data_IF_712586828382
#
_entry.id   IF_712586828382
#
_cell.length_a   1.000
_cell.length_b   1.000
_cell.length_c   1.000
_cell.angle_alpha   90.00
_cell.angle_beta   90.00
_cell.angle_gamma   90.00
#
_symmetry.space_group_name_H-M   'P 1'
#
loop_
_entity.id
_entity.type
_entity.pdbx_description
1 polymer ?
#
# COMPACT_ATOMS: atom_id res chain seq x y z
N UNK A 1 5.39 -1.41 -22.49
CA UNK A 1 5.48 -2.46 -21.29
C UNK A 1 4.21 -1.67 -20.41
N UNK A 2 2.88 -2.33 -20.49
CA UNK A 2 2.38 -1.30 -19.43
C UNK A 2 2.85 -1.33 -17.71
N UNK A 3 3.35 -0.25 -17.42
CA UNK A 3 3.41 -0.31 -15.83
C UNK A 3 2.60 -0.65 -15.07
N UNK A 4 2.37 -1.61 -14.13
CA UNK A 4 1.59 -2.18 -13.36
C UNK A 4 1.51 -1.25 -12.09
N UNK A 5 0.58 -0.15 -11.81
CA UNK A 5 -0.36 0.74 -11.47
C UNK A 5 -1.29 0.15 -10.02
N UNK A 6 -0.80 0.55 -8.81
CA UNK A 6 -2.09 0.30 -7.92
C UNK A 6 -2.48 1.07 -7.33
N UNK A 7 -3.89 1.56 -6.91
CA UNK A 7 -4.23 2.81 -5.86
C UNK A 7 -3.54 2.74 -4.86
N UNK A 8 -3.07 3.68 -4.17
CA UNK A 8 -2.43 4.16 -2.75
C UNK A 8 -3.17 5.57 -2.24
N UNK A 9 -3.28 5.20 -0.56
CA UNK A 9 -3.71 6.55 -0.11
C UNK A 9 -2.25 7.16 0.57
N UNK A 10 -1.47 8.24 0.17
CA UNK A 10 -0.64 9.08 0.97
C UNK A 10 -0.77 10.36 1.54
N UNK A 11 -0.24 10.76 2.51
CA UNK A 11 -0.32 12.13 2.88
C UNK A 11 1.28 13.09 3.15
N UNK A 12 0.69 14.01 2.94
CA UNK A 12 2.39 14.69 2.67
C UNK A 12 2.62 15.54 3.85
N UNK A 13 1.84 15.58 4.69
CA UNK A 13 2.04 16.50 6.34
C UNK A 13 1.18 16.08 7.71
N UNK A 14 1.43 15.90 8.87
CA UNK A 14 1.07 15.33 9.65
C UNK A 14 -0.34 17.13 10.33
N UNK A 15 -1.53 16.51 10.47
CA UNK A 15 -2.23 17.34 11.09
C UNK A 15 -3.60 17.83 9.78
N UNK A 16 -3.65 17.22 9.30
CA UNK A 16 -4.66 17.09 8.01
C UNK A 16 -5.49 16.27 8.18
N UNK A 17 -5.94 14.71 8.58
CA UNK A 17 -7.31 14.38 9.10
C UNK A 17 -7.51 13.48 8.25
N UNK A 18 -8.47 12.76 8.04
CA UNK A 18 -9.31 12.41 7.04
C UNK A 18 -8.89 13.30 5.83
N UNK A 19 -9.01 14.48 5.09
CA UNK A 19 -9.12 15.25 4.58
C UNK A 19 -7.83 15.26 3.56
N UNK A 20 -6.44 15.15 4.22
CA UNK A 20 -5.26 15.35 3.61
C UNK A 20 -4.69 13.42 3.22
N UNK A 21 -5.04 12.71 2.82
CA UNK A 21 -4.97 11.68 2.54
C UNK A 21 -5.75 11.46 0.83
N UNK A 22 -4.45 11.21 0.07
CA UNK A 22 -4.93 11.90 -1.30
C UNK A 22 -4.59 10.38 -1.87
N UNK A 23 -6.00 10.18 -2.78
CA UNK A 23 -5.42 8.93 -3.45
C UNK A 23 -4.45 9.02 -4.76
N UNK A 24 -3.82 8.21 -4.71
CA UNK A 24 -2.48 8.35 -5.76
C UNK A 24 -2.15 6.88 -6.80
N UNK A 25 -2.15 7.02 -7.77
CA UNK A 25 -1.55 5.98 -8.26
C UNK A 25 -0.14 5.74 -8.21
N UNK A 26 0.47 4.40 -8.01
CA UNK A 26 1.79 4.52 -7.50
C UNK A 26 2.25 3.27 -8.24
N UNK A 27 3.35 3.07 -8.82
CA UNK A 27 3.87 1.73 -9.71
C UNK A 27 3.68 0.79 -8.17
N UNK A 28 3.79 -0.46 -8.58
CA UNK A 28 3.42 -1.75 -7.50
C UNK A 28 4.84 -2.04 -7.12
N UNK A 29 5.40 -1.79 -5.91
CA UNK A 29 6.44 -1.99 -5.35
C UNK A 29 6.88 -3.28 -5.57
N UNK A 30 7.85 -3.65 -6.47
CA UNK A 30 8.77 -5.07 -6.64
C UNK A 30 9.57 -5.50 -5.24
N UNK A 31 8.63 -6.49 -4.65
CA UNK A 31 8.90 -6.80 -3.53
C UNK A 31 10.36 -7.50 -3.08
N UNK A 32 11.66 -6.90 -2.39
CA UNK A 32 12.91 -8.07 -2.23
C UNK A 32 12.58 -9.17 -1.26
N UNK A 33 13.73 -10.01 -1.75
CA UNK A 33 13.50 -11.45 -1.38
C UNK A 33 13.33 -11.17 -0.11
N UNK A 34 14.35 -10.79 0.67
CA UNK A 34 13.75 -10.59 2.41
C UNK A 34 12.88 -10.02 2.78
N UNK A 35 11.66 -9.38 2.00
CA UNK A 35 10.66 -8.72 2.45
C UNK A 35 9.43 -9.69 2.14
N UNK A 36 9.57 -10.82 1.31
CA UNK A 36 8.58 -11.81 1.34
C UNK A 36 7.67 -12.31 2.44
N UNK A 37 7.55 -11.25 3.08
CA UNK A 37 6.70 -11.83 4.52
C UNK A 37 5.22 -12.57 3.85
N UNK A 38 5.58 -14.32 4.46
CA UNK A 38 4.71 -15.26 3.86
C UNK A 38 3.20 -14.17 3.95
N UNK A 39 2.19 -14.17 3.27
CA UNK A 39 0.86 -13.56 2.99
C UNK A 39 0.40 -14.23 4.10
N UNK A 40 0.67 -14.79 5.67
CA UNK A 40 -0.14 -15.22 6.84
C UNK A 40 -2.02 -14.88 6.17
N UNK A 41 -2.46 -15.96 6.02
CA UNK A 41 -3.80 -15.77 5.74
C UNK A 41 -4.59 -15.61 7.67
N UNK A 42 -4.82 -14.19 7.44
CA UNK A 42 -5.67 -14.19 9.21
C UNK A 42 -6.49 -15.48 9.38
N UNK A 43 -6.63 -16.27 9.94
CA UNK A 43 -7.25 -17.64 10.36
C UNK A 43 -8.52 -16.65 10.95
N UNK A 44 -9.94 -17.02 10.81
CA UNK A 44 -11.10 -16.76 11.25
C UNK A 44 -10.84 -17.14 12.49
N UNK A 45 -10.93 -16.05 13.61
CA UNK A 45 -10.57 -16.34 14.46
C UNK A 45 -12.50 -17.16 15.18
N UNK A 46 -12.43 -18.08 16.01
CA UNK A 46 -13.73 -18.80 16.36
C UNK A 46 -14.20 -18.27 17.27
#
# INVERSE_FOLDING_TARGET
>A
MAENLMHALQYNSYGGGAAALKHVEVPIPTPNKENQLPFFPILPEN
#
